data_IF_700329620339
#
_entry.id   IF_700329620339
#
_cell.length_a   1.000
_cell.length_b   1.000
_cell.length_c   1.000
_cell.angle_alpha   90.00
_cell.angle_beta   90.00
_cell.angle_gamma   90.00
#
_symmetry.space_group_name_H-M   'P 1'
#
loop_
_entity.id
_entity.type
_entity.pdbx_description
1 polymer ?
#
# COMPACT_ATOMS: atom_id res chain seq x y z
N UNK A 1 -17.34 -1.77 -15.21
CA UNK A 1 -16.68 -0.39 -15.51
C UNK A 1 -15.49 -0.67 -15.17
N UNK A 2 -14.44 0.06 -15.71
CA UNK A 2 -12.92 0.31 -15.67
C UNK A 2 -12.24 0.46 -14.32
N UNK A 3 -11.60 -0.12 -13.97
CA UNK A 3 -10.94 0.51 -12.67
C UNK A 3 -9.84 1.18 -13.31
N UNK A 4 -10.05 2.34 -12.72
CA UNK A 4 -8.93 3.55 -13.09
C UNK A 4 -8.10 4.56 -11.78
N UNK A 5 -9.40 4.42 -10.83
CA UNK A 5 -9.08 4.93 -9.52
C UNK A 5 -7.99 4.36 -8.35
N UNK A 6 -7.36 4.88 -7.88
CA UNK A 6 -6.57 4.69 -6.88
C UNK A 6 -6.52 5.37 -5.31
N UNK A 7 -7.02 5.40 -4.02
CA UNK A 7 -6.56 5.70 -3.08
C UNK A 7 -5.39 5.02 -2.57
N UNK A 8 -5.09 6.35 -1.88
CA UNK A 8 -3.60 5.56 -0.74
C UNK A 8 -3.57 6.55 0.34
N UNK A 9 -3.71 5.66 1.17
CA UNK A 9 -3.89 5.63 3.03
C UNK A 9 -2.50 6.72 2.98
N UNK A 10 -2.10 7.73 3.46
CA UNK A 10 -0.86 8.22 4.08
C UNK A 10 -1.30 9.34 4.97
N UNK A 11 -2.14 9.08 6.19
CA UNK A 11 -2.47 9.98 7.32
C UNK A 11 -1.75 9.71 8.31
N UNK A 12 -1.27 8.07 8.48
CA UNK A 12 -0.96 8.00 9.75
C UNK A 12 0.47 8.30 10.41
N UNK A 13 0.24 8.28 11.79
CA UNK A 13 1.72 9.24 12.78
C UNK A 13 2.83 8.34 11.92
N UNK A 14 2.84 7.38 11.92
CA UNK A 14 4.38 6.79 11.73
C UNK A 14 4.94 6.38 13.22
N UNK A 15 4.13 6.39 14.45
CA UNK A 15 4.86 6.28 15.59
C UNK A 15 5.93 5.05 15.91
N UNK A 16 5.76 3.98 15.03
CA UNK A 16 6.98 2.51 14.89
C UNK A 16 8.27 3.39 14.82
N UNK A 17 8.04 4.37 13.39
CA UNK A 17 9.34 4.94 13.39
C UNK A 17 10.17 6.52 13.81
N UNK A 18 9.96 6.78 15.32
CA UNK A 18 9.89 7.49 16.22
C UNK A 18 11.18 7.44 16.37
N UNK A 19 12.46 8.25 16.42
CA UNK A 19 12.37 9.85 16.19
C UNK A 19 12.56 10.10 14.65
N UNK A 20 12.30 9.62 13.96
CA UNK A 20 12.93 9.64 12.41
C UNK A 20 11.48 10.55 11.66
N UNK A 21 10.34 10.06 12.34
CA UNK A 21 8.92 10.24 11.84
C UNK A 21 8.56 11.41 12.63
N UNK A 22 8.95 11.78 13.77
CA UNK A 22 8.57 13.77 13.90
C UNK A 22 8.26 14.16 13.00
N UNK A 23 9.21 14.34 12.09
CA UNK A 23 9.25 15.10 11.06
C UNK A 23 9.40 15.21 9.48
N UNK A 24 9.36 13.67 9.20
CA UNK A 24 9.46 13.03 7.68
C UNK A 24 7.88 12.19 7.67
N UNK A 25 7.21 12.05 7.06
CA UNK A 25 6.32 11.38 6.89
C UNK A 25 6.93 9.89 6.10
N UNK A 26 6.70 8.64 7.28
CA UNK A 26 7.03 7.46 7.17
C UNK A 26 6.55 7.29 5.91
N UNK A 27 5.80 7.39 4.81
CA UNK A 27 6.07 6.86 3.40
C UNK A 27 7.08 7.69 2.61
N UNK A 28 7.57 8.72 3.22
CA UNK A 28 9.01 9.47 2.05
C UNK A 28 10.39 8.69 3.12
N UNK A 29 10.19 7.31 3.39
CA UNK A 29 11.50 6.77 4.42
C UNK A 29 11.98 6.17 2.94
N UNK A 30 13.36 6.60 2.43
CA UNK A 30 14.07 5.81 1.55
C UNK A 30 13.92 4.13 1.55
N UNK A 31 13.50 3.84 0.20
CA UNK A 31 14.41 2.41 0.06
C UNK A 31 15.42 2.61 -1.04
N UNK A 32 16.77 2.68 -0.54
CA UNK A 32 18.12 2.99 -1.22
C UNK A 32 18.16 4.44 -1.47
N UNK A 33 17.23 4.89 -2.34
CA UNK A 33 17.16 6.25 -2.87
C UNK A 33 16.02 6.59 -3.60
N UNK A 34 14.91 5.93 -3.36
CA UNK A 34 13.45 6.25 -3.65
C UNK A 34 12.72 6.11 -2.13
N UNK A 35 11.80 7.01 -1.84
CA UNK A 35 10.69 6.90 -1.32
C UNK A 35 9.67 5.99 -1.46
N UNK A 36 9.25 5.28 -0.04
CA UNK A 36 8.41 4.12 -0.47
C UNK A 36 7.19 4.60 -1.02
N UNK A 37 6.70 5.56 -1.02
CA UNK A 37 5.23 6.14 -1.66
C UNK A 37 5.64 6.05 -2.85
N UNK A 38 6.76 6.01 -3.65
CA UNK A 38 6.99 6.12 -4.92
C UNK A 38 7.00 4.84 -5.57
N UNK A 39 7.28 4.07 -4.99
CA UNK A 39 7.02 2.35 -5.52
C UNK A 39 5.46 2.60 -5.35
N UNK A 40 4.77 2.78 -4.72
CA UNK A 40 3.19 2.94 -4.53
C UNK A 40 2.32 3.20 -6.07
N UNK A 41 3.00 4.61 -6.42
CA UNK A 41 2.81 4.76 -7.18
C UNK A 41 2.51 4.57 -8.49
N UNK A 42 4.28 4.30 -8.78
CA UNK A 42 4.66 3.48 -9.47
C UNK A 42 4.17 1.95 -10.17
N UNK A 43 3.51 1.10 -9.28
CA UNK A 43 2.81 0.26 -8.88
C UNK A 43 1.32 0.46 -9.88
N UNK A 44 0.87 1.56 -9.14
CA UNK A 44 -0.82 1.59 -9.35
C UNK A 44 -0.64 2.28 -11.20
N UNK A 45 0.35 2.85 -11.60
CA UNK A 45 0.95 3.34 -13.21
C UNK A 45 0.52 2.14 -13.71
N UNK A 46 1.41 1.34 -13.52
CA UNK A 46 2.06 0.16 -13.90
C UNK A 46 0.89 -1.32 -14.27
N UNK A 47 -0.23 -0.66 -13.54
CA UNK A 47 -1.59 -1.24 -13.25
C UNK A 47 -2.76 -1.23 -14.17
N UNK A 48 -2.69 0.12 -14.74
CA UNK A 48 -3.25 1.04 -15.79
C UNK A 48 -4.18 1.76 -14.98
N UNK A 49 -4.07 2.26 -13.56
CA UNK A 49 -4.95 3.49 -13.25
C UNK A 49 -4.05 4.64 -13.47
N UNK A 50 -5.44 5.54 -13.64
CA UNK A 50 -5.09 6.71 -14.27
C UNK A 50 -5.02 7.74 -13.27
N UNK A 51 -5.79 7.76 -12.25
CA UNK A 51 -6.16 8.81 -10.85
C UNK A 51 -5.86 8.17 -9.58
N UNK A 52 -5.43 8.79 -9.06
CA UNK A 52 -4.60 8.82 -7.55
C UNK A 52 -4.68 9.65 -6.88
N UNK A 53 -5.88 9.37 -5.58
CA UNK A 53 -5.73 10.68 -5.11
C UNK A 53 -5.17 9.76 -3.23
N UNK A 54 -4.32 10.63 -2.71
CA UNK A 54 -3.43 10.61 -1.39
C UNK A 54 -3.87 10.75 -0.45
N UNK A 55 -4.42 10.55 0.65
CA UNK A 55 -5.15 11.02 2.02
C UNK A 55 -3.95 11.11 2.69
N UNK A 56 -3.78 12.26 3.22
CA UNK A 56 -2.87 12.91 4.06
C UNK A 56 -3.03 13.48 5.31
N UNK A 57 -2.35 13.79 5.95
CA UNK A 57 -2.62 13.81 7.45
C UNK A 57 -1.75 15.16 7.67
N UNK A 58 -1.92 16.31 9.07
CA UNK A 58 -0.53 16.88 9.32
C UNK A 58 0.98 16.48 8.93
N UNK A 59 1.32 18.00 8.53
CA UNK A 59 3.07 17.56 8.28
C UNK A 59 3.00 16.66 7.41
N UNK A 60 2.45 16.40 6.22
CA UNK A 60 2.62 15.43 5.04
C UNK A 60 3.09 16.03 3.52
N UNK A 61 3.35 17.53 3.63
CA UNK A 61 3.60 18.48 2.83
C UNK A 61 5.09 17.55 1.78
N UNK A 62 6.10 16.71 2.67
CA UNK A 62 7.12 16.02 1.84
C UNK A 62 6.39 15.26 1.11
N UNK A 63 5.17 14.44 0.80
CA UNK A 63 4.45 13.64 0.29
C UNK A 63 4.43 14.57 -1.25
N UNK A 64 3.64 15.51 -1.22
CA UNK A 64 2.88 16.59 -2.52
C UNK A 64 4.17 17.10 -2.97
N UNK A 65 5.58 17.63 -2.35
CA UNK A 65 6.44 18.30 -2.77
C UNK A 65 7.21 17.36 -3.71
N UNK A 66 7.27 16.19 -3.16
CA UNK A 66 8.21 15.00 -4.16
C UNK A 66 7.61 14.80 -5.29
N UNK A 67 6.55 14.45 -6.10
CA UNK A 67 5.68 14.46 -7.07
C UNK A 67 5.73 15.52 -8.07
N UNK A 68 5.51 16.96 -7.09
CA UNK A 68 5.76 18.35 -8.18
C UNK A 68 6.98 18.56 -8.73
N UNK A 69 7.02 19.76 -9.48
CA UNK A 69 8.45 20.00 -10.18
C UNK A 69 9.14 20.87 -9.07
N UNK A 70 10.59 20.69 -8.93
CA UNK A 70 11.30 21.71 -8.36
C UNK A 70 12.04 22.46 -9.52
N UNK A 71 11.35 23.70 -9.65
CA UNK A 71 12.31 24.30 -10.96
C UNK A 71 13.54 25.00 -10.43
N UNK A 72 13.94 25.32 -9.12
CA UNK A 72 15.17 25.68 -8.76
C UNK A 72 15.99 24.42 -9.14
N UNK A 73 15.88 23.33 -8.29
CA UNK A 73 16.70 22.06 -8.85
C UNK A 73 17.10 22.02 -9.83
N UNK A 74 15.70 21.61 -10.80
CA UNK A 74 15.87 21.07 -12.14
C UNK A 74 16.84 22.35 -13.08
N UNK A 75 16.85 23.69 -12.98
CA UNK A 75 17.85 24.92 -13.26
C UNK A 75 19.33 24.15 -13.11
N UNK A 76 19.87 24.34 -11.95
CA UNK A 76 21.03 23.96 -11.67
C UNK A 76 21.39 22.62 -11.94
N UNK A 77 20.48 21.31 -11.92
CA UNK A 77 20.95 20.30 -12.73
C UNK A 77 21.65 20.63 -14.08
N UNK A 78 20.87 21.24 -14.78
CA UNK A 78 20.76 21.73 -16.24
C UNK A 78 22.44 22.40 -16.36
N UNK A 79 22.06 23.75 -15.66
CA UNK A 79 23.73 24.36 -15.62
C UNK A 79 24.60 23.56 -15.96
N UNK A 80 24.24 22.57 -14.19
CA UNK A 80 25.92 22.19 -14.18
C UNK A 80 26.08 20.69 -14.67
N UNK A 81 25.22 20.48 -15.97
CA UNK A 81 25.53 18.94 -17.07
C UNK A 81 25.24 18.34 -16.55
N UNK A 82 24.38 17.94 -15.41
CA UNK A 82 24.01 16.82 -15.02
C UNK A 82 22.38 16.19 -15.68
N UNK A 83 22.87 16.02 -16.58
CA UNK A 83 21.71 15.30 -17.21
C UNK A 83 20.89 14.18 -17.13
N UNK A 84 21.58 13.16 -16.65
CA UNK A 84 20.65 11.76 -15.90
C UNK A 84 20.38 12.28 -14.57
N UNK A 85 20.44 12.95 -14.17
CA UNK A 85 20.03 13.60 -12.55
C UNK A 85 18.80 14.91 -12.79
N UNK A 86 18.85 14.95 -13.80
CA UNK A 86 17.62 16.28 -14.43
C UNK A 86 16.17 15.27 -14.89
N UNK A 87 16.79 14.32 -15.80
CA UNK A 87 15.62 13.26 -16.41
C UNK A 87 15.17 12.59 -14.98
N UNK A 88 15.85 11.99 -14.04
CA UNK A 88 15.32 11.51 -12.92
C UNK A 88 14.41 12.10 -11.89
N UNK A 89 14.78 13.24 -12.22
CA UNK A 89 13.85 14.77 -11.49
C UNK A 89 12.41 14.79 -11.99
N UNK A 90 12.61 15.22 -13.24
CA UNK A 90 11.59 15.15 -14.48
C UNK A 90 10.53 14.04 -14.14
N UNK A 91 11.39 12.86 -14.45
CA UNK A 91 10.68 11.78 -14.20
C UNK A 91 9.66 11.63 -13.53
N UNK A 92 9.96 11.76 -11.97
CA UNK A 92 8.82 11.91 -10.55
C UNK A 92 8.17 12.63 -11.13
N UNK A 93 7.48 13.64 -11.66
CA UNK A 93 6.86 14.99 -11.93
C UNK A 93 6.03 14.18 -12.90
N UNK A 94 6.69 13.60 -13.88
CA UNK A 94 6.03 13.21 -15.20
C UNK A 94 5.40 11.72 -15.02
N UNK A 95 5.13 11.36 -13.90
CA UNK A 95 4.71 9.73 -13.59
C UNK A 95 3.72 9.64 -14.96
N UNK A 96 2.82 10.59 -15.29
CA UNK A 96 1.92 10.13 -16.44
C UNK A 96 0.41 9.29 -15.51
N UNK A 97 0.10 9.99 -14.26
CA UNK A 97 -0.60 9.69 -13.67
C UNK A 97 -1.25 10.88 -13.31
N UNK A 98 -2.56 11.15 -12.85
CA UNK A 98 -3.13 12.39 -12.11
C UNK A 98 -2.90 12.42 -10.67
N UNK A 99 -2.54 13.16 -9.84
CA UNK A 99 -2.29 13.00 -8.52
C UNK A 99 -3.02 13.89 -7.89
N UNK A 100 -4.13 13.65 -6.91
CA UNK A 100 -5.30 14.48 -5.93
C UNK A 100 -5.00 13.86 -4.30
N UNK A 101 -4.73 15.23 -3.48
CA UNK A 101 -4.75 15.04 -2.15
C UNK A 101 -5.94 15.62 -1.33
N UNK A 102 -6.01 14.75 -0.66
CA UNK A 102 -7.09 15.15 0.26
C UNK A 102 -6.25 14.76 1.84
N UNK A 103 -7.64 15.49 2.85
CA UNK A 103 -7.23 14.90 4.28
C UNK A 103 -7.46 14.24 5.14
N UNK A 104 -7.32 13.69 5.79
CA UNK A 104 -7.95 12.99 6.99
C UNK A 104 -7.21 14.34 8.42
N UNK A 105 -8.33 14.54 8.98
CA UNK A 105 -8.35 15.82 9.61
C UNK A 105 -8.02 15.54 11.07
N UNK A 106 -8.13 14.30 11.21
CA UNK A 106 -7.62 13.30 12.65
C UNK A 106 -7.84 11.80 12.27
N UNK A 107 -6.67 11.42 13.17
CA UNK A 107 -6.47 9.52 12.66
C UNK A 107 -7.74 8.66 13.29
N UNK A 108 -8.64 8.66 12.44
CA UNK A 108 -9.57 7.96 12.84
C UNK A 108 -9.46 6.57 12.53
N UNK A 109 -8.65 5.95 12.02
CA UNK A 109 -8.84 4.43 11.50
C UNK A 109 -7.95 4.57 9.93
N UNK A 110 -7.87 3.63 9.14
CA UNK A 110 -8.03 2.82 7.83
C UNK A 110 -9.72 3.19 7.31
N UNK A 111 -10.29 2.72 7.91
CA UNK A 111 -11.95 2.93 6.99
C UNK A 111 -12.30 4.57 6.73
N UNK A 112 -11.66 5.30 7.87
CA UNK A 112 -12.15 6.84 7.81
C UNK A 112 -11.32 7.08 6.75
N UNK A 113 -10.04 6.85 6.57
CA UNK A 113 -9.24 7.59 5.95
C UNK A 113 -9.41 7.02 4.09
N UNK A 114 -10.14 5.79 4.38
CA UNK A 114 -10.82 5.42 3.24
C UNK A 114 -12.06 6.27 3.00
N UNK A 115 -13.25 6.37 3.76
CA UNK A 115 -14.25 6.93 3.59
C UNK A 115 -13.89 8.98 3.04
N UNK A 116 -12.91 9.37 3.62
CA UNK A 116 -12.28 10.56 2.73
C UNK A 116 -12.31 10.84 1.09
N UNK A 117 -12.31 9.17 0.88
CA UNK A 117 -12.30 9.40 -0.95
C UNK A 117 -13.69 9.04 -1.48
N UNK A 118 -14.63 9.28 -1.26
CA UNK A 118 -15.94 8.81 -1.43
C UNK A 118 -16.51 9.77 -2.62
N UNK A 119 -16.33 11.38 -2.48
CA UNK A 119 -16.27 11.71 -3.50
C UNK A 119 -15.21 11.79 -4.88
N UNK A 120 -13.91 11.80 -4.65
CA UNK A 120 -12.96 11.53 -5.79
C UNK A 120 -13.85 10.25 -6.46
N UNK A 121 -13.82 8.88 -5.26
CA UNK A 121 -14.20 7.85 -6.01
C UNK A 121 -15.61 7.58 -7.47
N UNK A 122 -16.42 8.21 -6.75
CA UNK A 122 -17.86 8.96 -7.25
C UNK A 122 -18.46 7.58 -7.82
N UNK A 123 -18.41 6.94 -6.96
CA UNK A 123 -19.40 5.75 -7.92
C UNK A 123 -18.95 4.44 -8.61
N UNK A 124 -17.40 4.97 -8.72
CA UNK A 124 -16.86 3.67 -9.61
C UNK A 124 -15.98 2.27 -8.95
N UNK A 125 -15.49 1.33 -9.24
CA UNK A 125 -14.40 0.58 -8.49
C UNK A 125 -13.01 1.17 -8.38
N UNK A 126 -12.79 1.29 -7.76
CA UNK A 126 -11.36 1.74 -7.05
C UNK A 126 -10.49 0.67 -6.08
N UNK A 127 -9.14 0.96 -6.34
CA UNK A 127 -7.88 -0.01 -5.53
C UNK A 127 -7.47 1.06 -4.33
N UNK A 128 -7.34 0.34 -3.08
CA UNK A 128 -7.01 0.55 -1.80
C UNK A 128 -5.60 0.41 -1.58
N UNK A 129 -4.30 0.92 -1.72
CA UNK A 129 -2.73 0.52 -1.39
C UNK A 129 -2.25 1.36 -0.76
N UNK A 130 -1.42 0.49 0.52
CA UNK A 130 -0.96 0.60 1.67
C UNK A 130 0.63 1.25 1.25
N UNK A 131 0.69 2.57 1.72
CA UNK A 131 1.80 3.30 1.74
C UNK A 131 3.42 2.51 1.83
N UNK A 132 3.33 1.59 2.98
CA UNK A 132 3.60 1.00 3.76
C UNK A 132 4.04 -1.13 3.49
N UNK A 133 3.41 -1.09 2.33
CA UNK A 133 3.31 -2.87 2.08
C UNK A 133 4.01 -2.72 0.81
N UNK A 134 5.19 -2.85 -0.07
CA UNK A 134 5.57 -3.07 -1.12
C UNK A 134 5.66 -4.14 -1.56
N UNK A 135 4.77 -4.80 -3.05
CA UNK A 135 4.65 -5.96 -3.57
C UNK A 135 5.66 -6.09 -5.39
N UNK A 136 6.22 -7.63 -5.02
CA UNK A 136 7.01 -7.95 -5.83
C UNK A 136 6.45 -8.89 -6.97
N UNK A 137 5.93 -8.83 -8.07
CA UNK A 137 5.88 -9.92 -9.03
C UNK A 137 6.08 -9.47 -10.54
N UNK A 138 5.99 -10.87 -11.46
CA UNK A 138 5.60 -10.26 -12.84
C UNK A 138 4.93 -9.75 -12.86
N UNK A 139 3.45 -9.79 -12.51
CA UNK A 139 2.27 -8.51 -12.91
C UNK A 139 2.17 -8.18 -11.41
N UNK A 140 1.84 -6.77 -11.53
CA UNK A 140 1.75 -6.07 -10.19
C UNK A 140 0.37 -6.88 -9.68
N UNK A 141 0.63 -6.53 -8.19
CA UNK A 141 -0.63 -7.53 -7.62
C UNK A 141 -1.91 -6.66 -7.75
N UNK A 142 -1.64 -5.08 -7.61
CA UNK A 142 -2.85 -4.39 -8.21
C UNK A 142 -3.41 -4.58 -9.57
N UNK A 143 -2.59 -5.04 -10.45
CA UNK A 143 -2.97 -5.48 -12.08
C UNK A 143 -4.12 -6.63 -11.74
N UNK A 144 -3.54 -8.08 -10.98
CA UNK A 144 -4.51 -9.23 -10.73
C UNK A 144 -5.61 -8.87 -10.21
N UNK A 145 -5.79 -8.39 -9.12
CA UNK A 145 -6.88 -7.48 -8.11
C UNK A 145 -7.84 -7.04 -9.63
N UNK A 146 -7.25 -6.14 -10.77
CA UNK A 146 -8.33 -6.09 -11.44
C UNK A 146 -8.34 -6.40 -12.22
N UNK A 147 -7.54 -7.65 -12.96
CA UNK A 147 -8.13 -8.70 -13.60
C UNK A 147 -8.72 -9.89 -12.84
N UNK A 148 -9.45 -10.09 -11.54
CA UNK A 148 -10.11 -10.48 -10.88
C UNK A 148 -11.18 -9.91 -11.00
N UNK A 149 -11.40 -8.68 -10.71
CA UNK A 149 -12.21 -7.70 -10.60
C UNK A 149 -13.32 -7.66 -12.11
N UNK A 150 -12.41 -8.05 -13.64
CA UNK A 150 -12.82 -7.80 -14.94
C UNK A 150 -13.72 -9.04 -14.87
N UNK A 151 -13.83 -10.24 -14.31
CA UNK A 151 -14.15 -11.52 -14.50
C UNK A 151 -15.76 -11.94 -13.17
N UNK A 152 -15.34 -11.16 -11.86
CA UNK A 152 -16.31 -11.49 -11.12
C UNK A 152 -16.85 -10.07 -10.76
N UNK A 153 -16.79 -9.08 -11.20
CA UNK A 153 -17.20 -7.63 -11.08
C UNK A 153 -17.79 -7.38 -9.21
N UNK A 154 -16.83 -8.26 -8.04
CA UNK A 154 -16.75 -7.83 -7.15
C UNK A 154 -16.01 -7.52 -6.22
N UNK A 155 -15.76 -7.01 -5.14
CA UNK A 155 -14.61 -6.67 -4.47
C UNK A 155 -13.49 -7.78 -3.90
N UNK A 156 -12.49 -7.50 -4.25
CA UNK A 156 -11.50 -8.68 -4.12
C UNK A 156 -10.20 -7.86 -2.93
N UNK A 157 -9.95 -8.92 -1.85
CA UNK A 157 -9.15 -8.63 -1.16
C UNK A 157 -7.89 -9.63 -1.38
N UNK A 158 -6.52 -8.63 -1.52
CA UNK A 158 -5.23 -9.44 -1.33
C UNK A 158 -4.72 -9.52 -0.16
N UNK A 159 -4.51 -11.26 0.00
CA UNK A 159 -4.68 -11.90 0.91
C UNK A 159 -2.69 -12.74 0.54
N UNK A 160 -2.20 -13.51 1.63
CA UNK A 160 -0.79 -14.16 1.67
C UNK A 160 -0.84 -15.05 2.97
N UNK A 161 -0.68 -16.09 2.91
CA UNK A 161 -0.04 -17.04 4.14
C UNK A 161 0.79 -16.88 4.95
N UNK A 162 0.83 -16.31 6.08
CA UNK A 162 1.34 -16.30 7.51
C UNK A 162 1.92 -16.92 8.22
N UNK A 163 2.94 -17.26 8.87
CA UNK A 163 3.08 -17.90 10.07
C UNK A 163 2.21 -17.98 10.86
N UNK A 164 1.50 -18.81 11.56
CA UNK A 164 -0.01 -18.86 12.51
C UNK A 164 0.58 -17.65 13.69
N UNK A 165 1.94 -17.52 14.21
CA UNK A 165 2.07 -16.75 14.90
C UNK A 165 1.89 -15.30 15.01
N UNK A 166 2.10 -15.17 13.51
CA UNK A 166 1.92 -13.59 13.27
C UNK A 166 0.34 -13.14 13.00
N UNK A 167 -0.80 -13.84 12.50
CA UNK A 167 -1.73 -13.39 12.63
C UNK A 167 -2.44 -12.19 13.11
N UNK A 168 -2.32 -12.27 14.65
CA UNK A 168 -2.13 -11.11 15.34
C UNK A 168 -2.59 -9.94 14.82
N UNK A 169 -1.39 -9.47 13.95
CA UNK A 169 -0.98 -8.53 13.02
C UNK A 169 -1.45 -8.04 12.06
N UNK A 170 -2.61 -9.19 11.85
CA UNK A 170 -3.19 -8.62 10.71
C UNK A 170 -4.96 -8.57 10.75
N UNK A 171 -5.25 -7.90 9.75
CA UNK A 171 -6.57 -8.79 9.33
C UNK A 171 -6.96 -10.04 8.68
N UNK A 172 -7.49 -11.08 9.01
CA UNK A 172 -7.36 -12.59 8.62
C UNK A 172 -8.63 -13.39 8.29
N UNK A 173 -9.12 -13.79 7.29
CA UNK A 173 -9.72 -14.18 6.46
C UNK A 173 -10.64 -15.64 6.68
N UNK A 174 -11.50 -16.39 6.87
CA UNK A 174 -12.32 -17.23 7.31
C UNK A 174 -12.85 -17.61 5.47
N UNK A 175 -11.60 -18.36 4.93
CA UNK A 175 -12.21 -19.04 3.21
C UNK A 175 -13.53 -20.10 3.37
N UNK A 176 -14.21 -19.54 2.34
CA UNK A 176 -15.20 -20.58 1.73
C UNK A 176 -15.60 -20.85 0.37
N UNK A 177 -14.65 -21.93 0.44
CA UNK A 177 -14.45 -22.49 -0.90
C UNK A 177 -13.69 -21.64 -1.71
N UNK A 178 -12.71 -22.50 -2.83
CA UNK A 178 -11.62 -22.17 -3.94
C UNK A 178 -12.76 -21.82 -5.19
N UNK A 179 -12.63 -21.10 -5.82
CA UNK A 179 -13.16 -20.48 -7.00
C UNK A 179 -12.29 -20.41 -8.60
N UNK A 180 -10.75 -20.12 -8.28
CA UNK A 180 -9.84 -20.46 -9.06
C UNK A 180 -8.54 -20.90 -8.14
N UNK A 181 -7.36 -21.04 -8.59
CA UNK A 181 -6.10 -21.55 -7.85
C UNK A 181 -5.87 -20.42 -7.02
N UNK A 182 -6.46 -19.65 -7.46
CA UNK A 182 -5.54 -18.10 -6.32
C UNK A 182 -6.60 -17.42 -5.81
N UNK A 183 -8.00 -17.59 -6.15
CA UNK A 183 -9.22 -16.73 -5.93
C UNK A 183 -9.84 -17.81 -4.90
N UNK A 184 -10.65 -17.62 -3.76
CA UNK A 184 -10.86 -17.76 -2.77
C UNK A 184 -12.56 -17.05 -2.31
N UNK A 185 -13.56 -17.77 -1.82
CA UNK A 185 -14.93 -16.95 -1.24
C UNK A 185 -14.55 -16.60 -0.11
N UNK A 186 -15.24 -15.61 0.84
CA UNK A 186 -14.58 -15.73 2.05
C UNK A 186 -15.85 -15.61 2.93
N UNK A 187 -15.63 -15.99 3.82
CA UNK A 187 -16.66 -16.26 5.31
C UNK A 187 -17.22 -15.06 5.75
N UNK A 188 -16.16 -14.63 6.23
CA UNK A 188 -16.17 -13.05 7.45
C UNK A 188 -14.49 -13.02 7.58
N UNK A 189 -14.08 -11.67 7.57
CA UNK A 189 -13.25 -10.84 8.01
C UNK A 189 -12.99 -10.44 9.34
N UNK A 190 -11.87 -10.88 9.80
CA UNK A 190 -11.46 -10.30 11.52
C UNK A 190 -10.76 -9.74 11.82
N UNK A 191 -10.64 -8.76 12.23
CA UNK A 191 -9.28 -7.52 12.53
C UNK A 191 -8.07 -8.06 13.68
N UNK A 192 -6.96 -8.83 13.41
CA UNK A 192 -5.94 -8.78 14.86
C UNK A 192 -6.85 -10.01 15.51
N UNK A 193 -7.07 -11.24 14.85
CA UNK A 193 -7.52 -11.79 15.78
C UNK A 193 -6.69 -12.64 16.98
N UNK A 194 -7.13 -12.68 18.06
CA UNK A 194 -6.13 -13.21 19.05
C UNK A 194 -5.18 -14.86 18.10
N UNK A 195 -4.56 -15.79 18.10
CA UNK A 195 -3.52 -16.77 17.86
C UNK A 195 -4.17 -17.89 17.58
N UNK A 196 -5.06 -17.89 18.68
CA UNK A 196 -6.01 -19.08 19.00
C UNK A 196 -7.62 -19.11 18.59
N UNK A 197 -8.14 -18.07 18.51
CA UNK A 197 -9.52 -17.91 17.59
C UNK A 197 -8.96 -17.16 16.10
N UNK A 198 -7.97 -17.28 15.79
CA UNK A 198 -7.65 -16.83 13.84
C UNK A 198 -8.39 -17.89 13.22
N UNK A 199 -9.33 -17.60 12.36
CA UNK A 199 -9.67 -18.54 11.38
C UNK A 199 -8.91 -19.20 9.88
N UNK A 200 -8.06 -18.79 10.02
CA UNK A 200 -7.04 -19.12 9.19
C UNK A 200 -5.44 -18.73 9.59
N UNK A 201 -4.44 -19.22 8.72
CA UNK A 201 -3.10 -18.16 8.12
C UNK A 201 -3.32 -17.74 6.91
N UNK A 202 -4.17 -16.95 6.59
CA UNK A 202 -4.68 -16.10 5.67
C UNK A 202 -4.66 -14.33 5.73
N UNK A 203 -3.54 -14.06 5.63
CA UNK A 203 -3.57 -11.99 6.47
C UNK A 203 -3.82 -11.39 5.19
N UNK A 204 -4.72 -10.37 5.71
CA UNK A 204 -4.86 -9.29 5.04
C UNK A 204 -3.75 -8.57 4.28
N UNK A 205 -3.37 -8.41 3.24
CA UNK A 205 -2.15 -7.43 2.84
C UNK A 205 -2.62 -5.91 2.23
N UNK A 206 -1.49 -4.79 1.81
CA UNK A 206 -1.87 -3.82 1.81
C UNK A 206 -2.64 -3.55 0.29
N UNK A 207 -3.18 -4.73 -0.04
CA UNK A 207 -3.67 -4.39 -1.61
C UNK A 207 -5.36 -4.79 -1.65
N UNK A 208 -6.45 -3.84 -2.11
CA UNK A 208 -7.70 -3.72 -1.84
C UNK A 208 -7.94 -3.06 -3.14
N UNK A 209 -9.05 -4.21 -3.84
CA UNK A 209 -10.05 -3.77 -4.86
C UNK A 209 -11.47 -3.26 -4.62
N UNK A 210 -12.25 -2.38 -4.25
CA UNK A 210 -13.18 -2.46 -3.43
C UNK A 210 -14.69 -1.81 -4.59
N UNK A 211 -15.30 -1.90 -4.22
CA UNK A 211 -16.81 -1.25 -5.15
C UNK A 211 -17.27 -0.12 -4.32
N UNK A 212 -18.57 0.34 -5.01
CA UNK A 212 -18.10 2.11 -4.18
C UNK A 212 -19.17 1.54 -3.42
N UNK A 213 -19.70 0.64 -2.84
CA UNK A 213 -20.73 0.17 -1.70
C UNK A 213 -20.12 0.22 -0.34
N UNK A 214 -18.93 -0.20 -0.50
CA UNK A 214 -18.08 0.17 1.05
C UNK A 214 -18.03 1.28 1.60
N UNK A 215 -18.58 3.06 0.60
CA UNK A 215 -18.64 3.99 1.60
C UNK A 215 -20.55 3.92 2.46
N UNK A 216 -21.17 3.07 1.70
CA UNK A 216 -22.62 3.52 2.16
C UNK A 216 -22.18 2.45 3.99
N UNK A 217 -21.38 1.89 3.85
CA UNK A 217 -21.28 0.58 4.97
C UNK A 217 -20.46 1.86 6.17
N UNK A 218 -19.28 2.44 5.88
CA UNK A 218 -17.96 2.83 6.25
C UNK A 218 -18.75 4.75 6.58
N UNK A 219 -20.10 5.13 6.10
CA UNK A 219 -20.58 6.18 6.68
C UNK A 219 -21.28 5.65 8.23
N UNK A 220 -22.15 4.49 8.21
CA UNK A 220 -22.58 4.58 9.74
C UNK A 220 -21.63 3.56 10.21
N UNK A 221 -20.64 2.80 10.24
CA UNK A 221 -19.05 1.91 10.63
C UNK A 221 -18.70 2.36 11.83
N UNK A 222 -19.29 2.02 13.40
CA UNK A 222 -18.46 2.29 14.20
C UNK A 222 -17.24 1.67 14.58
N UNK A 223 -16.59 2.91 15.47
CA UNK A 223 -15.42 1.98 15.94
C UNK A 223 -15.13 0.79 16.58
N UNK A 224 -13.38 0.03 15.52
CA UNK A 224 -13.65 -1.15 16.37
C UNK A 224 -12.67 -1.05 17.80
N UNK A 225 -11.75 -2.18 16.91
CA UNK A 225 -10.78 -2.15 17.62
C UNK A 225 -9.49 -1.48 17.62
N UNK A 226 -8.76 -1.17 18.59
CA UNK A 226 -8.27 0.21 19.46
C UNK A 226 -8.88 1.99 18.92
N UNK A 227 -10.64 1.67 19.07
CA UNK A 227 -11.05 2.89 19.04
C UNK A 227 -11.07 3.26 17.34
N UNK A 228 -10.62 2.94 16.56
CA UNK A 228 -9.87 3.31 15.54
C UNK A 228 -11.60 2.63 14.47
N UNK A 229 -12.30 3.46 13.41
CA UNK A 229 -12.44 2.94 12.33
C UNK A 229 -12.28 2.19 11.23
N UNK A 230 -12.34 0.51 11.53
CA UNK A 230 -11.61 -0.20 10.54
C UNK A 230 -12.15 -1.10 9.17
N UNK A 231 -11.12 -0.72 8.48
CA UNK A 231 -11.78 -1.09 6.97
C UNK A 231 -12.01 -2.44 6.72
N UNK A 232 -10.97 -3.85 7.80
CA UNK A 232 -11.46 -4.96 7.74
C UNK A 232 -13.01 -5.13 8.28
N UNK A 233 -13.46 -4.78 8.98
CA UNK A 233 -14.91 -4.58 9.74
C UNK A 233 -16.00 -4.24 8.85
N UNK A 234 -15.93 -3.28 7.97
CA UNK A 234 -16.52 -2.90 7.30
C UNK A 234 -16.45 -3.45 6.04
N UNK A 235 -15.78 -3.99 5.47
CA UNK A 235 -15.54 -5.56 4.26
C UNK A 235 -16.27 -6.18 4.84
N UNK A 236 -16.14 -7.00 5.94
CA UNK A 236 -16.70 -8.28 6.72
C UNK A 236 -18.58 -7.14 6.54
N UNK A 237 -18.47 -6.60 7.05
CA UNK A 237 -20.26 -5.85 6.79
C UNK A 237 -20.63 -5.71 5.70
N UNK A 238 -20.40 -5.10 4.41
CA UNK A 238 -20.35 -5.17 2.93
C UNK A 238 -20.57 -7.03 2.69
N UNK A 239 -19.57 -7.69 2.58
CA UNK A 239 -19.33 -9.50 2.65
C UNK A 239 -20.68 -10.09 2.95
N UNK A 240 -21.81 -9.95 4.10
CA UNK A 240 -23.10 -9.90 4.25
C UNK A 240 -23.80 -9.88 2.83
N UNK A 241 -23.39 -8.77 2.37
CA UNK A 241 -24.75 -8.05 1.55
C UNK A 241 -24.50 -8.45 -0.15
N UNK A 242 -23.06 -8.08 -0.19
CA UNK A 242 -22.27 -8.28 -1.62
C UNK A 242 -20.88 -9.23 -1.63
N UNK A 243 -20.87 -10.31 -2.15
CA UNK A 243 -19.82 -10.97 -2.20
C UNK A 243 -18.61 -10.13 -2.76
N UNK A 244 -17.89 -10.49 -1.42
CA UNK A 244 -16.21 -10.32 -1.79
C UNK A 244 -15.16 -11.56 -1.51
N UNK A 245 -14.33 -11.58 -2.47
CA UNK A 245 -13.42 -12.47 -2.68
C UNK A 245 -11.69 -12.12 -2.38
N UNK A 246 -11.08 -13.03 -1.89
CA UNK A 246 -9.76 -13.18 -1.48
C UNK A 246 -8.75 -13.78 -2.85
N UNK A 247 -8.05 -12.67 -3.15
CA UNK A 247 -6.64 -13.23 -3.89
C UNK A 247 -5.36 -13.80 -3.15
N UNK A 248 -4.50 -14.66 -3.17
CA UNK A 248 -3.64 -15.51 -2.24
C UNK A 248 -2.70 -14.78 -3.60
N UNK A 249 -1.37 -13.70 -2.80
CA UNK A 249 -0.95 -13.08 -3.63
C UNK A 249 0.64 -14.48 -3.61
N UNK A 250 1.33 -14.79 -4.39
CA UNK A 250 2.66 -15.50 -4.32
C UNK A 250 3.79 -14.74 -4.46
N UNK A 251 3.63 -13.53 -5.05
CA UNK A 251 4.92 -12.39 -4.83
C UNK A 251 5.69 -12.00 -3.73
N UNK A 252 6.25 -11.51 -3.94
CA UNK A 252 7.32 -11.17 -2.74
C UNK A 252 6.85 -9.78 -2.15
N UNK A 253 6.15 -9.83 -0.74
CA UNK A 253 5.69 -8.68 -0.02
C UNK A 253 6.78 -8.36 0.85
N UNK A 254 6.95 -7.11 0.60
CA UNK A 254 7.77 -6.22 1.53
C UNK A 254 7.32 -5.16 2.65
N UNK A 255 7.05 -5.84 4.03
CA UNK A 255 6.57 -5.24 5.01
C UNK A 255 7.81 -3.70 5.68
N UNK A 256 7.44 -2.56 4.87
CA UNK A 256 8.14 -1.60 5.17
C UNK A 256 7.53 -0.71 6.27
N UNK A 257 6.39 -0.76 7.08
CA UNK A 257 5.51 -0.57 7.84
C UNK A 257 6.47 -0.72 9.36
N UNK A 258 7.49 -1.09 9.63
CA UNK A 258 8.10 -2.08 11.05
C UNK A 258 9.83 -1.74 10.62
N UNK A 259 10.19 -1.52 11.35
CA UNK A 259 12.23 -1.53 11.52
C UNK A 259 12.35 -2.41 10.83
N UNK A 260 12.19 -3.73 11.33
CA UNK A 260 12.84 -5.11 11.06
C UNK A 260 12.83 -5.42 9.46
N UNK A 261 11.77 -4.93 9.19
CA UNK A 261 11.25 -5.24 7.69
C UNK A 261 11.67 -3.95 6.86
N UNK A 262 11.56 -3.19 7.13
CA UNK A 262 12.42 -1.68 6.45
C UNK A 262 13.97 -2.01 6.04
N UNK A 263 14.31 -2.64 7.48
CA UNK A 263 15.52 -2.63 6.99
C UNK A 263 16.02 -3.70 6.20
N UNK A 264 15.39 -4.94 5.97
CA UNK A 264 15.38 -5.97 5.48
C UNK A 264 15.95 -6.13 3.83
N UNK A 265 14.37 -4.93 3.98
CA UNK A 265 13.72 -4.26 2.38
C UNK A 265 15.04 -3.56 1.87
N UNK A 266 15.57 -2.75 2.37
CA UNK A 266 16.53 -1.84 1.75
C UNK A 266 18.00 -2.95 1.80
N UNK A 267 18.34 -3.75 2.60
CA UNK A 267 19.47 -4.47 2.11
C UNK A 267 19.19 -5.13 0.73
N UNK A 268 17.40 -5.89 0.69
CA UNK A 268 17.25 -6.63 -0.58
C UNK A 268 17.11 -5.67 -2.00
N UNK A 269 17.16 -4.96 -1.61
CA UNK A 269 16.77 -3.54 -2.51
C UNK A 269 18.30 -3.08 -2.86
N UNK A 270 19.01 -2.94 -2.09
CA UNK A 270 20.39 -2.34 -2.57
C UNK A 270 21.41 -3.30 -2.95
N UNK A 271 20.80 -4.29 -2.41
CA UNK A 271 22.00 -5.56 -3.37
C UNK A 271 21.46 -5.61 -5.18
N UNK A 272 20.51 -5.20 -5.26
CA UNK A 272 19.85 -5.16 -6.70
C UNK A 272 19.78 -3.66 -7.29
N UNK A 273 20.55 -2.70 -6.68
CA UNK A 273 20.58 -1.34 -6.96
C UNK A 273 22.21 -1.27 -7.60
N UNK A 274 22.42 -1.20 -9.21
CA UNK A 274 23.27 -0.68 -10.01
C UNK A 274 24.82 0.01 -8.78
N UNK A 275 24.29 1.06 -8.49
CA UNK A 275 25.30 1.76 -7.81
C UNK A 275 25.78 1.31 -6.44
N UNK A 276 25.34 0.52 -5.25
CA UNK A 276 25.60 -0.33 -3.71
C UNK A 276 25.53 -2.07 -4.39
N UNK A 277 25.17 -2.47 -5.43
CA UNK A 277 24.85 -3.72 -4.93
C UNK A 277 26.47 -4.38 -4.98
N UNK A 278 27.42 -4.65 -5.68
CA UNK A 278 28.50 -4.83 -5.37
C UNK A 278 29.46 -4.36 -3.75
N UNK A 279 29.36 -3.43 -3.75
CA UNK A 279 30.02 -2.91 -2.45
C UNK A 279 28.86 -3.24 -1.38
N UNK A 280 27.66 -3.68 -1.12
CA UNK A 280 26.90 -4.21 -0.22
C UNK A 280 27.07 -5.86 0.14
N UNK A 281 27.51 -6.56 -1.24
CA UNK A 281 27.50 -7.57 -1.32
C UNK A 281 28.66 -7.98 -0.39
N UNK A 282 29.81 -7.36 -1.14
CA UNK A 282 31.24 -7.39 -0.06
C UNK A 282 30.90 -7.05 1.54
N UNK A 283 30.42 -6.50 1.71
CA UNK A 283 30.05 -6.14 3.19
C UNK A 283 29.57 -7.02 3.98
N UNK A 284 28.52 -7.23 3.48
CA UNK A 284 27.90 -8.37 4.07
C UNK A 284 28.35 -9.74 4.35
N UNK A 285 29.04 -10.08 2.87
CA UNK A 285 29.96 -11.16 3.32
C UNK A 285 31.14 -10.69 4.45
N UNK A 286 31.75 -9.80 4.19
CA UNK A 286 32.59 -9.41 5.69
C UNK A 286 32.34 -9.59 7.05
N UNK A 287 30.96 -8.64 7.09
CA UNK A 287 30.23 -8.99 8.42
C UNK A 287 30.15 -10.13 8.79
N UNK A 288 29.17 -11.20 7.76
CA UNK A 288 28.92 -12.41 7.96
C UNK A 288 29.77 -13.53 8.37
N UNK A 289 30.92 -12.38 8.53
CA UNK A 289 32.59 -13.79 9.64
C UNK A 289 32.54 -13.33 10.32
N UNK A 290 31.97 -12.20 11.00
CA UNK A 290 32.29 -12.01 12.38
C UNK A 290 30.77 -11.80 13.39
N UNK A 291 29.66 -12.23 12.62
CA UNK A 291 28.75 -12.31 13.66
C UNK A 291 28.45 -14.26 14.00
#
# INVERSE_FOLDING_TARGET
MKVRKAVIPAAGLGTRFLPATKALPKEMLPIVDKPTIQFIVEEAKASGIEDILIVTGKNKRAIENHFDSNPELEQDLEKTGKSELLKLTQGITNLGVNLYYTRQPHPAGLGDAVYRARSFVAGEPFVIMLGDDLMKDKVPLTKQLINDYDKTHASTIAVMKVPHKKVSKYGVIAPDGKIADDLYNVKSFVEKPDVDKAPSDLAIIGRYLLTPEIFDVLEYQKPGRGGEVQLTDAIDTMNKTQRVFAQVFKGQRFDVGNKEGYLETSIQYGLKHPETRDALRKYIKELGKTL
#
